data_IF_146951405357
#
_entry.id   IF_146951405357
#
_cell.length_a   1.000
_cell.length_b   1.000
_cell.length_c   1.000
_cell.angle_alpha   90.00
_cell.angle_beta   90.00
_cell.angle_gamma   90.00
#
_symmetry.space_group_name_H-M   'P 1'
#
loop_
_entity.id
_entity.type
_entity.pdbx_description
1 polymer ?
#
# COMPACT_ATOMS: atom_id res chain seq x y z
N UNK A 1 -47.67 -25.55 -20.23
CA UNK A 1 -46.95 -23.93 -19.85
C UNK A 1 -47.03 -23.18 -18.61
N UNK A 2 -47.29 -24.65 -17.53
CA UNK A 2 -47.12 -24.08 -15.82
C UNK A 2 -45.92 -24.56 -15.53
N UNK A 3 -45.08 -25.29 -15.96
CA UNK A 3 -43.91 -25.90 -15.63
C UNK A 3 -42.61 -24.98 -16.17
N UNK A 4 -42.87 -24.26 -17.36
CA UNK A 4 -41.35 -23.66 -17.82
C UNK A 4 -41.36 -21.97 -16.84
N UNK A 5 -42.43 -21.88 -16.31
CA UNK A 5 -43.08 -20.38 -16.25
C UNK A 5 -42.39 -20.58 -14.53
N UNK A 6 -42.55 -21.35 -13.58
CA UNK A 6 -42.14 -21.97 -11.90
C UNK A 6 -40.83 -22.24 -12.20
N UNK A 7 -40.23 -22.81 -13.47
CA UNK A 7 -38.86 -22.86 -13.25
C UNK A 7 -37.90 -21.66 -13.54
N UNK A 8 -38.56 -20.79 -14.73
CA UNK A 8 -38.29 -19.11 -14.62
C UNK A 8 -38.23 -18.30 -13.40
N UNK A 9 -39.13 -18.33 -12.92
CA UNK A 9 -39.49 -17.78 -11.40
C UNK A 9 -38.01 -18.42 -10.20
N UNK A 10 -38.00 -19.64 -10.32
CA UNK A 10 -37.28 -20.06 -9.44
C UNK A 10 -35.71 -19.65 -9.49
N UNK A 11 -35.33 -19.53 -11.26
CA UNK A 11 -34.07 -19.05 -11.51
C UNK A 11 -33.74 -18.00 -11.32
N UNK A 12 -34.97 -16.76 -11.27
CA UNK A 12 -35.20 -15.71 -11.09
C UNK A 12 -34.75 -15.29 -9.40
N UNK A 13 -35.12 -15.62 -8.49
CA UNK A 13 -35.37 -15.97 -6.98
C UNK A 13 -33.68 -16.27 -6.93
N UNK A 14 -33.32 -17.38 -7.57
CA UNK A 14 -32.15 -17.64 -7.34
C UNK A 14 -30.92 -16.77 -7.76
N UNK A 15 -30.97 -16.00 -8.80
CA UNK A 15 -30.52 -14.84 -9.10
C UNK A 15 -30.33 -13.44 -8.05
N UNK A 16 -31.40 -13.21 -8.03
CA UNK A 16 -31.77 -12.49 -6.90
C UNK A 16 -31.34 -12.48 -5.72
N UNK A 17 -31.47 -13.68 -5.28
CA UNK A 17 -30.64 -13.82 -3.31
C UNK A 17 -29.00 -14.00 -3.64
N UNK A 18 -29.01 -14.73 -5.23
CA UNK A 18 -26.94 -14.20 -5.07
C UNK A 18 -26.42 -13.13 -5.54
N UNK A 19 -27.49 -12.12 -5.90
CA UNK A 19 -26.73 -10.67 -6.35
C UNK A 19 -26.89 -10.03 -4.58
N UNK A 20 -28.19 -10.58 -3.95
CA UNK A 20 -28.13 -9.99 -2.86
C UNK A 20 -27.17 -9.99 -1.55
N UNK A 21 -26.55 -11.44 -1.49
CA UNK A 21 -25.62 -12.24 -0.72
C UNK A 21 -24.36 -11.31 -1.48
N UNK A 22 -23.70 -11.39 -2.65
CA UNK A 22 -22.75 -10.44 -3.08
C UNK A 22 -22.98 -9.17 -2.71
N UNK A 23 -24.25 -8.30 -2.67
CA UNK A 23 -24.26 -6.74 -2.09
C UNK A 23 -23.90 -7.08 -0.68
N UNK A 24 -24.44 -7.82 0.49
CA UNK A 24 -23.95 -7.77 1.62
C UNK A 24 -22.69 -8.04 1.89
N UNK A 25 -22.12 -9.03 1.51
CA UNK A 25 -20.73 -9.68 1.08
C UNK A 25 -19.97 -8.16 1.19
N UNK A 26 -20.04 -7.52 0.35
CA UNK A 26 -19.29 -6.19 -0.17
C UNK A 26 -19.61 -5.20 0.85
N UNK A 27 -20.39 -5.32 1.46
CA UNK A 27 -20.86 -4.12 2.33
C UNK A 27 -20.41 -4.64 3.47
N UNK A 28 -20.62 -5.97 3.63
CA UNK A 28 -19.62 -6.05 5.42
C UNK A 28 -18.08 -6.29 5.14
N UNK A 29 -17.05 -6.48 3.93
CA UNK A 29 -15.69 -5.94 3.81
C UNK A 29 -15.70 -4.71 4.12
N UNK A 30 -16.56 -3.90 3.35
CA UNK A 30 -16.21 -2.19 3.32
C UNK A 30 -16.40 -2.06 4.68
N UNK A 31 -17.24 -2.09 5.36
CA UNK A 31 -17.52 -1.76 6.63
C UNK A 31 -16.33 -2.50 7.79
N UNK A 32 -15.77 -3.78 7.35
CA UNK A 32 -14.81 -4.26 8.29
C UNK A 32 -13.49 -3.09 7.49
N UNK A 33 -13.31 -2.66 6.55
CA UNK A 33 -12.28 -2.38 6.32
C UNK A 33 -12.00 -0.60 7.02
N UNK A 34 -13.48 -0.01 6.53
CA UNK A 34 -13.55 0.99 7.52
C UNK A 34 -12.93 1.04 9.13
N UNK A 35 -13.76 -0.16 9.66
CA UNK A 35 -12.83 0.05 10.77
C UNK A 35 -11.39 -0.17 11.36
N UNK A 36 -11.03 -1.15 10.45
CA UNK A 36 -9.67 -1.26 10.71
C UNK A 36 -8.43 0.15 10.62
N UNK A 37 -8.84 0.35 8.76
CA UNK A 37 -8.57 1.80 8.84
C UNK A 37 -9.03 3.10 9.84
N UNK A 38 -9.60 3.51 10.78
CA UNK A 38 -10.16 4.10 11.68
C UNK A 38 -9.27 3.36 12.97
N UNK A 39 -9.12 2.17 13.25
CA UNK A 39 -8.04 1.83 14.26
C UNK A 39 -6.58 2.41 14.07
N UNK A 40 -6.22 1.91 12.18
CA UNK A 40 -4.68 1.90 12.22
C UNK A 40 -4.32 3.56 12.30
N UNK A 41 -5.48 4.06 11.91
CA UNK A 41 -5.17 5.82 11.57
C UNK A 41 -5.60 6.79 13.41
N UNK A 42 -6.18 6.13 14.39
CA UNK A 42 -5.87 6.19 15.68
C UNK A 42 -4.65 6.36 16.19
N UNK A 43 -3.87 5.49 16.04
CA UNK A 43 -2.61 4.80 16.27
C UNK A 43 -1.36 6.08 16.53
N UNK A 44 -1.15 6.49 15.54
CA UNK A 44 -0.21 7.14 14.96
C UNK A 44 -0.80 8.68 15.07
N UNK A 45 -1.90 8.99 15.37
CA UNK A 45 -2.69 10.07 15.91
C UNK A 45 -1.76 10.57 16.88
N UNK A 46 -2.49 9.10 17.61
CA UNK A 46 -2.34 9.40 19.38
C UNK A 46 -1.07 9.79 19.47
N UNK A 47 -0.04 8.96 19.42
CA UNK A 47 1.30 9.17 19.48
C UNK A 47 1.99 10.49 18.79
N UNK A 48 1.45 11.06 18.01
CA UNK A 48 2.05 12.37 17.70
C UNK A 48 0.90 13.64 18.77
N UNK A 49 0.38 13.47 18.78
CA UNK A 49 -0.30 13.89 20.04
C UNK A 49 -0.20 14.01 20.82
N UNK A 50 0.33 12.95 21.85
CA UNK A 50 1.07 12.71 23.10
C UNK A 50 2.32 13.14 22.72
N UNK A 51 3.16 13.01 21.71
CA UNK A 51 4.49 13.32 21.82
C UNK A 51 4.37 14.85 21.26
N UNK A 52 3.80 15.48 21.12
CA UNK A 52 3.60 16.94 20.69
C UNK A 52 3.07 17.89 21.91
N UNK A 53 2.03 17.16 23.01
CA UNK A 53 1.86 17.40 24.07
C UNK A 53 2.76 17.42 24.90
N UNK A 54 3.53 16.39 25.08
CA UNK A 54 5.10 15.99 25.83
C UNK A 54 6.04 17.42 25.45
N UNK A 55 6.08 17.73 24.57
CA UNK A 55 7.01 19.04 24.38
C UNK A 55 6.64 20.43 24.25
N UNK A 56 5.01 20.46 24.19
CA UNK A 56 4.73 21.72 25.34
C UNK A 56 5.15 21.88 26.53
N UNK A 57 4.49 20.70 27.47
CA UNK A 57 4.37 20.76 28.80
C UNK A 57 5.61 20.74 29.15
N UNK A 58 6.58 20.05 28.54
CA UNK A 58 8.11 19.64 29.15
C UNK A 58 9.25 20.08 28.61
N UNK A 59 9.19 21.52 27.66
CA UNK A 59 10.13 21.83 26.78
C UNK A 59 11.54 21.96 27.51
N UNK A 60 11.66 22.58 29.18
CA UNK A 60 12.93 22.63 29.73
C UNK A 60 13.06 21.90 30.32
N UNK A 61 12.17 20.65 30.37
CA UNK A 61 13.01 19.08 30.90
C UNK A 61 13.40 18.46 29.95
N UNK A 62 13.61 17.87 28.77
CA UNK A 62 13.58 17.58 27.64
C UNK A 62 15.03 18.03 27.23
N UNK A 63 16.17 16.97 27.56
CA UNK A 63 17.03 17.30 25.89
C UNK A 63 17.47 17.05 25.36
N UNK A 64 18.10 17.40 24.45
CA UNK A 64 18.49 17.66 23.10
C UNK A 64 18.51 16.41 22.40
N UNK A 65 18.71 14.89 22.56
CA UNK A 65 18.83 14.08 22.24
C UNK A 65 17.78 13.57 21.69
N UNK A 66 16.80 13.55 23.30
CA UNK A 66 15.39 13.15 23.44
C UNK A 66 14.14 13.80 22.29
N UNK A 67 14.18 15.38 23.09
CA UNK A 67 13.77 16.17 22.01
C UNK A 67 14.21 15.45 20.35
N UNK A 68 15.26 15.69 19.46
CA UNK A 68 15.18 14.94 18.11
C UNK A 68 14.07 13.59 17.96
N UNK A 69 14.86 12.95 19.00
CA UNK A 69 13.69 11.57 18.65
C UNK A 69 12.66 11.83 18.82
N UNK A 70 11.88 12.59 19.45
CA UNK A 70 9.97 13.05 19.76
C UNK A 70 10.04 13.75 17.75
N UNK A 71 10.60 14.94 17.65
CA UNK A 71 10.57 15.28 16.17
C UNK A 71 10.55 14.03 15.04
N UNK A 72 11.68 12.90 15.28
CA UNK A 72 11.47 12.41 14.23
C UNK A 72 10.22 11.14 14.46
N UNK A 73 10.11 10.72 15.45
CA UNK A 73 8.86 10.25 15.46
C UNK A 73 7.39 10.41 14.84
N UNK A 74 7.38 11.92 15.53
CA UNK A 74 6.60 12.66 15.09
C UNK A 74 6.46 12.78 13.38
N UNK A 75 7.40 12.61 13.08
CA UNK A 75 7.83 12.87 11.45
C UNK A 75 7.06 11.55 10.39
N UNK A 76 7.87 10.57 11.16
CA UNK A 76 7.75 9.34 10.27
C UNK A 76 6.14 8.76 10.89
N UNK A 77 5.76 9.03 11.96
CA UNK A 77 3.91 8.74 12.28
C UNK A 77 3.11 9.49 11.51
N UNK A 78 3.40 10.97 10.91
CA UNK A 78 3.01 11.83 9.96
C UNK A 78 3.27 11.31 8.46
N UNK A 79 4.09 10.58 8.00
CA UNK A 79 4.56 10.37 6.98
C UNK A 79 3.54 8.78 6.76
N UNK A 80 3.43 8.12 7.50
CA UNK A 80 2.82 6.91 7.95
C UNK A 80 1.42 7.26 7.38
N UNK A 81 1.29 7.76 7.87
CA UNK A 81 -0.52 8.64 8.09
C UNK A 81 -0.82 9.66 6.18
N UNK A 82 0.17 9.84 5.78
CA UNK A 82 0.05 10.38 4.45
C UNK A 82 0.23 8.65 3.66
N UNK A 83 1.08 8.03 3.53
CA UNK A 83 0.58 6.54 2.95
C UNK A 83 -0.23 6.12 2.73
N UNK A 84 -1.03 5.80 4.10
CA UNK A 84 -2.43 4.85 4.39
C UNK A 84 -3.09 6.02 3.62
N UNK A 85 -3.47 7.43 3.33
CA UNK A 85 -4.68 7.77 3.28
C UNK A 85 -4.29 7.72 1.36
N UNK A 86 -3.27 8.01 0.91
CA UNK A 86 -2.86 7.64 -0.37
C UNK A 86 -3.55 6.56 -1.13
N UNK A 87 -3.59 5.08 -0.08
CA UNK A 87 -3.47 4.05 -0.38
C UNK A 87 -5.01 3.44 -0.81
N UNK A 88 -5.42 4.79 0.34
CA UNK A 88 -6.92 4.22 0.93
C UNK A 88 -7.69 5.10 -0.61
N UNK A 89 -7.28 6.38 -0.82
CA UNK A 89 -7.50 6.70 -2.24
C UNK A 89 -7.40 5.62 -3.13
N UNK A 90 -5.99 5.37 -3.43
CA UNK A 90 -6.11 4.56 -4.69
C UNK A 90 -6.89 3.35 -4.89
N UNK A 91 -7.68 2.99 -3.95
CA UNK A 91 -8.29 1.98 -3.29
C UNK A 91 -9.84 2.23 -3.96
N UNK A 92 -10.16 3.20 -3.68
CA UNK A 92 -11.36 4.20 -3.99
C UNK A 92 -11.46 4.09 -5.43
N UNK A 93 -10.56 4.88 -5.51
CA UNK A 93 -10.28 5.12 -7.60
C UNK A 93 -10.38 3.88 -8.10
N UNK A 94 -10.24 2.27 -7.71
CA UNK A 94 -9.89 1.16 -8.54
C UNK A 94 -11.35 0.64 -8.23
N UNK A 95 -12.24 1.13 -7.07
CA UNK A 95 -14.01 0.49 -6.87
C UNK A 95 -14.73 1.38 -8.06
N UNK A 96 -14.18 2.70 -8.42
CA UNK A 96 -15.67 3.26 -8.81
C UNK A 96 -15.17 3.40 -10.17
N UNK A 97 -13.86 2.36 -10.61
CA UNK A 97 -13.84 2.20 -12.15
C UNK A 97 -12.95 3.46 -12.92
N UNK A 98 -12.73 4.75 -12.18
CA UNK A 98 -11.69 5.89 -12.30
C UNK A 98 -10.71 5.78 -12.62
N UNK A 99 -9.99 4.32 -12.31
CA UNK A 99 -8.12 4.59 -12.93
C UNK A 99 -7.95 4.62 -13.99
N UNK A 100 -7.37 5.77 -14.40
CA UNK A 100 -6.92 6.18 -15.46
C UNK A 100 -5.49 5.89 -15.45
N UNK A 101 -5.19 4.72 -15.97
CA UNK A 101 -3.83 4.24 -15.99
C UNK A 101 -3.23 4.91 -17.52
N UNK A 102 -2.16 5.42 -16.60
CA UNK A 102 -1.39 6.05 -18.00
C UNK A 102 -0.20 4.78 -18.49
N UNK A 103 -0.67 4.09 -19.17
CA UNK A 103 0.16 3.07 -19.80
C UNK A 103 1.25 2.99 -20.89
N UNK A 104 2.31 3.49 -20.84
CA UNK A 104 3.25 4.24 -21.37
C UNK A 104 4.67 2.86 -21.11
N UNK A 105 5.35 3.08 -21.73
CA UNK A 105 6.83 2.28 -22.05
C UNK A 105 7.50 2.73 -21.58
N UNK A 106 8.30 2.13 -20.20
CA UNK A 106 8.99 2.38 -19.39
C UNK A 106 10.42 1.39 -18.97
N UNK A 107 11.26 1.93 -18.51
CA UNK A 107 12.50 1.48 -18.29
C UNK A 107 12.25 0.73 -17.15
N UNK A 108 12.35 -0.71 -16.53
CA UNK A 108 12.14 -1.44 -16.06
C UNK A 108 13.14 -0.91 -14.73
N UNK A 109 14.58 -0.94 -15.11
CA UNK A 109 15.46 -0.19 -14.32
C UNK A 109 15.56 1.25 -13.63
N UNK A 110 14.35 1.97 -14.44
CA UNK A 110 14.56 2.97 -13.85
C UNK A 110 13.19 3.55 -12.91
N UNK A 111 11.87 2.60 -13.06
CA UNK A 111 11.15 2.71 -12.11
C UNK A 111 11.70 2.07 -10.89
N UNK A 112 12.01 1.33 -11.20
CA UNK A 112 13.05 0.32 -9.54
C UNK A 112 13.78 1.58 -8.88
N UNK A 113 14.82 1.89 -9.79
CA UNK A 113 15.71 3.52 -8.80
C UNK A 113 14.97 4.60 -8.56
N UNK A 114 13.53 4.74 -9.01
CA UNK A 114 12.75 5.63 -8.82
C UNK A 114 12.13 4.89 -7.33
N UNK A 115 11.46 3.94 -7.20
CA UNK A 115 11.40 3.12 -5.83
C UNK A 115 12.29 2.88 -5.08
N UNK A 116 13.47 2.81 -5.60
CA UNK A 116 14.29 2.32 -3.87
C UNK A 116 14.95 3.95 -3.29
N UNK A 117 15.21 5.26 -4.44
CA UNK A 117 15.17 6.65 -3.74
C UNK A 117 14.01 7.19 -2.56
N UNK A 118 12.92 6.23 -2.41
CA UNK A 118 11.83 6.93 -1.81
C UNK A 118 11.81 5.98 -0.66
N UNK A 119 12.28 4.70 -0.70
CA UNK A 119 12.37 3.76 0.30
C UNK A 119 12.86 4.45 1.98
N UNK A 120 11.96 4.09 2.99
CA UNK A 120 12.08 4.47 4.57
C UNK A 120 13.45 4.92 4.92
N UNK A 121 13.72 5.83 5.72
CA UNK A 121 15.27 6.02 6.63
C UNK A 121 15.41 4.39 7.08
N UNK A 122 14.88 3.59 7.46
CA UNK A 122 15.33 2.19 8.18
C UNK A 122 15.71 1.68 7.27
N UNK A 123 15.85 1.42 5.74
CA UNK A 123 16.87 0.80 4.58
C UNK A 123 18.14 0.97 5.50
N UNK A 124 18.28 1.80 5.62
CA UNK A 124 20.15 2.10 6.48
C UNK A 124 20.40 0.68 7.08
N UNK A 125 19.77 0.27 7.73
CA UNK A 125 19.95 -1.12 8.67
C UNK A 125 19.45 -2.70 7.61
N UNK A 126 19.60 -2.27 6.23
CA UNK A 126 19.29 -3.66 5.73
C UNK A 126 20.36 -3.23 4.52
N UNK A 127 20.57 -4.40 3.72
CA UNK A 127 21.15 -4.16 2.28
C UNK A 127 20.22 -4.94 1.10
N UNK A 128 19.94 -3.79 0.66
CA UNK A 128 19.11 -4.05 -0.57
C UNK A 128 19.67 -3.33 -2.05
N UNK A 129 19.74 -5.00 -2.49
CA UNK A 129 20.01 -5.19 -3.95
C UNK A 129 18.79 -4.97 -5.38
N UNK A 130 19.16 -4.45 -6.38
CA UNK A 130 18.20 -4.88 -7.33
C UNK A 130 19.00 -5.16 -8.34
N UNK A 131 18.73 -6.52 -9.11
CA UNK A 131 19.35 -7.19 -10.14
C UNK A 131 18.47 -7.35 -10.81
N UNK A 132 19.10 -7.20 -12.47
CA UNK A 132 18.58 -7.55 -13.41
C UNK A 132 18.87 -8.84 -14.53
N UNK A 133 18.35 -9.83 -15.51
CA UNK A 133 18.99 -10.42 -16.05
C UNK A 133 18.85 -9.46 -17.48
N UNK A 134 18.55 -8.61 -17.68
CA UNK A 134 18.91 -7.49 -19.17
C UNK A 134 18.62 -5.98 -18.50
N UNK A 135 19.46 -5.44 -19.04
CA UNK A 135 19.66 -3.39 -18.34
C UNK A 135 18.32 -2.88 -19.37
N UNK A 136 18.34 -3.33 -20.53
CA UNK A 136 17.34 -2.50 -21.06
C UNK A 136 16.01 -3.17 -21.14
N UNK A 137 15.38 -3.77 -20.07
CA UNK A 137 14.19 -4.39 -20.04
C UNK A 137 13.13 -3.00 -19.72
N UNK A 138 12.31 -3.25 -20.98
CA UNK A 138 11.27 -2.42 -21.06
C UNK A 138 9.96 -2.97 -21.23
N UNK A 139 8.81 -2.66 -20.20
CA UNK A 139 7.55 -3.02 -20.18
C UNK A 139 6.64 -1.55 -19.96
N UNK A 140 5.25 -2.21 -20.70
CA UNK A 140 3.94 -1.16 -20.60
C UNK A 140 3.77 -1.56 -18.99
N UNK A 141 3.31 0.13 -18.71
CA UNK A 141 3.28 -0.22 -17.30
C UNK A 141 2.61 1.23 -16.75
N UNK A 142 1.98 1.60 -15.73
CA UNK A 142 1.81 3.07 -15.29
C UNK A 142 2.97 3.08 -14.12
N UNK A 143 4.24 4.03 -14.56
CA UNK A 143 5.11 4.05 -13.77
C UNK A 143 4.98 4.12 -12.22
N UNK A 144 4.12 5.10 -12.39
CA UNK A 144 3.81 6.22 -10.85
C UNK A 144 3.01 4.50 -10.00
N UNK A 145 2.30 3.67 -10.11
CA UNK A 145 1.79 2.56 -9.42
C UNK A 145 3.03 1.71 -8.97
N UNK A 146 3.49 1.40 -9.85
CA UNK A 146 4.37 -0.03 -9.75
C UNK A 146 5.27 0.93 -9.19
N UNK A 147 6.14 2.14 -8.73
CA UNK A 147 6.40 2.86 -8.00
C UNK A 147 6.09 2.44 -6.64
N UNK A 148 4.80 3.03 -6.28
CA UNK A 148 4.52 2.54 -5.11
C UNK A 148 4.35 1.31 -4.80
N UNK A 149 4.20 0.38 -5.59
CA UNK A 149 3.81 -0.76 -5.47
C UNK A 149 5.29 -1.51 -4.49
N UNK A 150 6.55 -1.34 -5.40
CA UNK A 150 7.41 -1.66 -5.09
C UNK A 150 7.61 -0.68 -3.77
N UNK A 151 7.68 0.40 -3.39
CA UNK A 151 8.03 1.05 -2.40
C UNK A 151 7.47 0.39 -1.13
N UNK A 152 5.88 0.17 -1.00
CA UNK A 152 5.46 -0.75 -0.25
C UNK A 152 5.65 -1.95 0.14
N UNK A 153 6.04 -2.79 -0.62
CA UNK A 153 6.98 -4.00 -0.72
C UNK A 153 8.05 -4.12 0.40
N UNK A 154 9.13 -3.54 -0.33
CA UNK A 154 10.19 -3.34 0.36
C UNK A 154 9.95 -2.23 1.83
N UNK A 155 9.13 -1.56 1.89
CA UNK A 155 9.14 -0.85 3.35
C UNK A 155 8.48 -1.75 4.52
N UNK A 156 7.26 -2.94 3.58
CA UNK A 156 7.49 -4.30 4.27
C UNK A 156 8.07 -5.48 4.75
N UNK A 157 8.81 -5.44 3.45
CA UNK A 157 9.89 -6.49 3.79
C UNK A 157 11.03 -6.01 4.73
N UNK A 158 11.70 -4.19 5.09
CA UNK A 158 12.32 -3.75 6.01
C UNK A 158 11.61 -4.08 7.33
N UNK A 159 10.03 -3.31 7.05
CA UNK A 159 9.45 -3.64 8.60
C UNK A 159 9.30 -5.06 9.16
N UNK A 160 9.09 -6.09 8.57
CA UNK A 160 8.66 -7.51 9.03
C UNK A 160 10.05 -8.29 9.15
N UNK A 161 11.14 -8.04 8.40
CA UNK A 161 12.34 -9.06 8.47
C UNK A 161 13.62 -8.16 9.67
N UNK A 162 14.53 -8.89 9.82
CA UNK A 162 15.63 -8.35 11.21
C UNK A 162 16.59 -7.59 10.39
N UNK A 163 16.90 -6.87 11.48
CA UNK A 163 18.57 -5.94 10.85
C UNK A 163 19.03 -6.50 10.64
N UNK A 164 19.73 -6.01 8.98
CA UNK A 164 21.24 -6.66 8.75
C UNK A 164 20.50 -7.50 7.61
N UNK A 165 19.27 -7.49 7.52
CA UNK A 165 18.31 -8.70 6.29
C UNK A 165 19.28 -7.72 4.91
N UNK A 166 19.17 -9.12 4.20
CA UNK A 166 19.26 -8.81 2.87
C UNK A 166 17.97 -8.37 1.95
N UNK A 167 17.53 -7.73 1.13
CA UNK A 167 15.99 -7.77 0.74
C UNK A 167 16.60 -7.52 -1.05
N UNK A 168 16.21 -8.28 -1.73
CA UNK A 168 16.68 -8.64 -3.22
C UNK A 168 15.44 -8.15 -3.93
N UNK A 169 16.10 -7.44 -5.29
CA UNK A 169 14.77 -7.15 -6.16
C UNK A 169 14.66 -7.92 -7.48
N UNK A 170 14.67 -8.89 -8.23
CA UNK A 170 15.29 -9.25 -9.08
C UNK A 170 14.11 -9.13 -10.20
N UNK A 171 14.45 -9.05 -11.52
CA UNK A 171 13.45 -8.91 -13.10
C UNK A 171 13.88 -9.67 -14.04
N UNK A 172 13.48 -10.56 -14.08
CA UNK A 172 13.27 -11.35 -15.25
C UNK A 172 12.04 -11.01 -16.66
N UNK A 173 12.75 -11.46 -17.64
CA UNK A 173 11.96 -11.38 -19.10
C UNK A 173 11.00 -12.95 -19.06
N UNK A 174 10.17 -13.05 -19.57
CA UNK A 174 9.17 -13.73 -19.63
C UNK A 174 9.00 -13.45 -21.23
N UNK A 175 8.60 -14.80 -21.77
CA UNK A 175 8.20 -14.40 -23.30
C UNK A 175 7.08 -13.05 -24.13
N UNK A 176 6.31 -12.69 -22.71
CA UNK A 176 5.41 -11.81 -22.85
C UNK A 176 5.17 -10.65 -21.79
N UNK A 177 6.10 -11.00 -20.81
CA UNK A 177 5.77 -10.39 -19.73
C UNK A 177 6.79 -10.14 -19.07
N UNK A 178 7.27 -8.79 -17.90
CA UNK A 178 8.09 -8.88 -17.10
C UNK A 178 7.65 -9.20 -15.49
N UNK A 179 8.68 -9.94 -14.84
CA UNK A 179 8.05 -10.42 -13.46
C UNK A 179 9.10 -9.39 -12.39
N UNK A 180 8.76 -8.59 -11.55
CA UNK A 180 9.33 -8.34 -10.75
C UNK A 180 9.52 -9.28 -9.43
N UNK A 181 9.98 -9.65 -8.56
CA UNK A 181 10.37 -10.60 -7.01
C UNK A 181 11.11 -9.77 -6.49
#
# INVERSE_FOLDING_TARGET
LGEGALAMENRQNIREKEQAALLMEKERLRANLLRTISHDLRTPLTAISGNASNLLSNHSAIDEATRLQIYADIYDDSMWLINLVENLLAVTRIEDGRMNLRMETELVSEVISEALRHVSRQSVEHSITAESTDDFLLARMDARLIVQVIINLVDNAIKYTHKGSRIQILTDKLESDVRIR
#
